data_IF_822834288127
#
_entry.id   IF_822834288127
#
_cell.length_a   1.000
_cell.length_b   1.000
_cell.length_c   1.000
_cell.angle_alpha   90.00
_cell.angle_beta   90.00
_cell.angle_gamma   90.00
#
_symmetry.space_group_name_H-M   'P 1'
#
loop_
_entity.id
_entity.type
_entity.pdbx_description
1 polymer ?
#
# COMPACT_ATOMS: atom_id res chain seq x y z
N UNK A 1 -48.13 44.82 32.46
CA UNK A 1 -47.00 45.42 32.12
C UNK A 1 -45.80 46.08 32.47
N UNK A 2 -46.75 45.61 34.59
CA UNK A 2 -46.42 46.66 35.58
C UNK A 2 -46.27 48.08 35.18
N UNK A 3 -46.70 48.62 34.46
CA UNK A 3 -47.48 50.17 34.36
C UNK A 3 -47.71 50.78 35.40
N UNK A 4 -46.88 52.05 35.41
CA UNK A 4 -47.51 52.67 36.99
C UNK A 4 -47.85 54.19 36.72
N UNK A 5 -48.77 54.77 37.64
CA UNK A 5 -49.09 55.92 37.33
C UNK A 5 -47.98 56.96 37.90
N UNK A 6 -47.16 57.46 37.54
CA UNK A 6 -46.29 58.76 37.65
C UNK A 6 -46.92 59.95 37.21
N UNK A 7 -47.41 61.02 38.09
CA UNK A 7 -47.91 62.38 37.79
C UNK A 7 -48.71 62.29 36.92
N UNK A 8 -50.01 61.18 37.02
CA UNK A 8 -50.89 61.84 36.25
C UNK A 8 -50.79 60.71 34.76
N UNK A 9 -49.67 60.61 34.33
CA UNK A 9 -49.59 59.68 33.59
C UNK A 9 -49.06 58.54 33.52
N UNK A 10 -49.69 57.52 32.34
CA UNK A 10 -49.03 55.94 32.73
C UNK A 10 -47.32 55.60 32.16
N UNK A 11 -47.25 55.45 32.79
CA UNK A 11 -45.91 55.29 32.76
C UNK A 11 -45.23 53.63 32.57
N UNK A 12 -44.45 52.92 31.32
CA UNK A 12 -44.32 51.96 30.91
C UNK A 12 -43.71 51.13 31.83
N UNK A 13 -43.76 50.19 32.62
CA UNK A 13 -43.22 49.35 33.62
C UNK A 13 -41.72 49.05 33.22
N UNK A 14 -41.03 48.22 33.86
CA UNK A 14 -39.89 48.08 33.53
C UNK A 14 -39.52 46.89 32.21
N UNK A 15 -39.36 46.81 31.38
CA UNK A 15 -39.31 46.11 30.41
C UNK A 15 -38.95 44.48 30.45
N UNK A 16 -39.91 43.55 30.31
CA UNK A 16 -40.11 42.43 30.49
C UNK A 16 -39.11 41.32 29.69
N UNK A 17 -37.51 41.46 30.09
CA UNK A 17 -36.51 40.27 29.22
C UNK A 17 -37.22 39.22 30.08
N UNK A 18 -37.24 38.11 29.26
CA UNK A 18 -37.11 37.12 29.08
C UNK A 18 -36.33 36.07 29.05
N UNK A 19 -35.98 35.40 30.00
CA UNK A 19 -34.33 34.86 30.34
C UNK A 19 -34.28 33.54 29.33
N UNK A 20 -33.22 33.51 28.90
CA UNK A 20 -33.04 32.43 27.92
C UNK A 20 -33.22 31.11 28.53
N UNK A 21 -33.65 30.13 28.12
CA UNK A 21 -33.49 28.77 29.03
C UNK A 21 -32.63 27.92 28.85
N UNK A 22 -31.89 28.19 28.02
CA UNK A 22 -30.44 27.74 27.68
C UNK A 22 -30.41 25.92 26.68
N UNK A 23 -31.95 26.14 26.04
CA UNK A 23 -32.38 25.23 25.28
C UNK A 23 -32.33 25.77 24.40
N UNK A 24 -30.89 25.38 23.26
CA UNK A 24 -30.50 26.05 21.77
C UNK A 24 -31.90 26.26 20.69
N UNK A 25 -32.76 25.05 20.75
CA UNK A 25 -33.99 24.63 20.26
C UNK A 25 -35.28 25.43 20.15
N UNK A 26 -34.63 26.66 21.10
CA UNK A 26 -36.50 27.50 21.46
C UNK A 26 -35.69 29.02 21.61
N UNK A 27 -36.70 29.95 21.19
CA UNK A 27 -36.57 31.17 21.06
C UNK A 27 -37.54 32.11 22.12
N UNK A 28 -37.23 32.62 22.60
CA UNK A 28 -37.72 33.20 23.95
C UNK A 28 -38.25 34.77 23.55
N UNK A 29 -39.55 34.72 23.50
CA UNK A 29 -39.96 36.03 23.03
C UNK A 29 -40.95 36.24 24.50
N UNK A 30 -41.20 38.07 24.74
CA UNK A 30 -42.79 38.30 25.65
C UNK A 30 -43.85 38.35 24.67
N UNK A 31 -44.73 37.38 25.00
CA UNK A 31 -46.11 37.43 24.27
C UNK A 31 -46.84 38.81 25.51
N UNK A 32 -47.59 39.67 25.05
CA UNK A 32 -48.50 40.46 25.59
C UNK A 32 -49.03 40.26 26.64
N UNK A 33 -49.95 38.83 26.38
CA UNK A 33 -50.75 37.76 26.64
C UNK A 33 -50.44 36.69 27.47
N UNK A 34 -49.44 36.10 27.14
CA UNK A 34 -49.20 34.90 28.04
C UNK A 34 -47.92 35.17 28.40
N UNK A 35 -46.84 36.31 28.60
CA UNK A 35 -45.75 36.96 29.15
C UNK A 35 -44.81 36.35 28.55
N UNK A 36 -43.42 35.65 29.54
CA UNK A 36 -42.45 35.38 28.64
C UNK A 36 -42.92 33.59 27.71
N UNK A 37 -42.49 33.34 26.73
CA UNK A 37 -43.15 32.31 26.15
C UNK A 37 -41.65 31.38 25.18
N UNK A 38 -41.69 30.22 25.24
CA UNK A 38 -40.35 30.09 24.75
C UNK A 38 -41.34 29.03 23.68
N UNK A 39 -40.78 29.38 22.38
CA UNK A 39 -41.33 28.42 20.74
C UNK A 39 -39.96 27.99 19.86
N UNK A 40 -40.10 26.76 19.48
CA UNK A 40 -39.64 25.94 19.00
C UNK A 40 -38.87 26.72 17.54
N UNK A 41 -37.33 26.82 17.49
CA UNK A 41 -36.86 27.11 16.06
C UNK A 41 -36.22 26.11 15.28
N UNK A 42 -35.85 26.15 14.15
CA UNK A 42 -35.06 25.57 13.05
C UNK A 42 -33.75 25.76 12.83
N UNK A 43 -32.86 26.15 14.04
CA UNK A 43 -31.65 26.73 14.01
C UNK A 43 -30.61 25.35 13.90
N UNK A 44 -29.55 25.40 13.83
CA UNK A 44 -28.73 24.47 14.04
C UNK A 44 -28.23 24.37 15.52
N UNK A 45 -28.00 22.52 15.95
CA UNK A 45 -28.14 22.65 17.18
C UNK A 45 -27.10 20.86 17.20
N UNK A 46 -26.40 20.63 18.69
CA UNK A 46 -25.87 19.74 18.76
C UNK A 46 -26.72 18.23 19.43
N UNK A 47 -26.71 16.99 18.84
CA UNK A 47 -27.57 16.44 19.44
C UNK A 47 -27.15 15.59 20.71
N UNK A 48 -25.92 15.88 20.31
CA UNK A 48 -25.19 14.94 21.84
C UNK A 48 -24.32 13.71 20.84
N UNK A 49 -24.38 13.54 19.90
CA UNK A 49 -24.43 12.41 19.01
C UNK A 49 -22.92 12.82 17.76
N UNK A 50 -21.85 12.16 18.41
CA UNK A 50 -20.65 13.01 17.67
C UNK A 50 -20.21 12.27 16.13
N UNK A 51 -21.69 11.21 16.21
CA UNK A 51 -21.58 10.61 14.76
C UNK A 51 -22.06 11.06 13.71
N UNK A 52 -23.39 12.18 13.60
CA UNK A 52 -24.72 12.94 13.32
C UNK A 52 -23.53 14.13 12.77
N UNK A 53 -24.38 14.74 11.35
CA UNK A 53 -23.77 15.68 10.96
C UNK A 53 -24.59 16.51 10.75
N UNK A 54 -24.73 17.71 10.78
CA UNK A 54 -26.22 19.01 10.20
C UNK A 54 -27.39 18.60 11.56
N UNK A 55 -27.43 18.37 12.31
CA UNK A 55 -28.07 18.34 13.71
C UNK A 55 -28.99 19.69 13.76
N UNK A 56 -30.63 19.82 13.84
CA UNK A 56 -30.82 21.16 13.57
C UNK A 56 -32.37 21.15 14.77
N UNK A 57 -33.03 21.68 14.74
CA UNK A 57 -33.84 22.12 15.82
C UNK A 57 -35.17 21.17 15.11
N UNK A 58 -35.84 20.36 16.08
CA UNK A 58 -37.09 20.24 15.39
C UNK A 58 -37.92 19.34 16.83
N UNK A 59 -39.26 20.01 16.80
CA UNK A 59 -40.18 20.13 17.82
C UNK A 59 -39.78 20.65 19.58
N UNK A 60 -39.04 21.50 18.99
CA UNK A 60 -38.17 22.04 20.20
C UNK A 60 -37.07 21.72 20.87
N UNK A 61 -36.93 20.29 20.72
CA UNK A 61 -35.40 19.70 21.12
C UNK A 61 -34.68 19.46 19.31
N UNK A 62 -33.43 19.16 20.08
CA UNK A 62 -32.26 18.99 18.66
C UNK A 62 -32.27 17.26 18.13
N UNK A 63 -32.12 17.40 16.81
CA UNK A 63 -32.89 16.04 16.46
C UNK A 63 -31.08 15.99 15.68
N UNK A 64 -30.87 14.49 15.23
CA UNK A 64 -30.14 14.12 14.56
C UNK A 64 -30.07 15.09 12.73
N UNK A 65 -28.98 15.40 12.59
CA UNK A 65 -29.05 15.30 10.85
C UNK A 65 -29.10 14.03 10.61
N UNK A 66 -29.24 13.95 9.13
CA UNK A 66 -29.69 12.74 8.02
C UNK A 66 -28.37 12.20 7.50
N UNK A 67 -27.42 12.90 7.36
CA UNK A 67 -26.21 12.52 7.27
C UNK A 67 -24.87 11.88 8.65
N UNK A 68 -25.02 10.79 8.71
CA UNK A 68 -23.75 9.90 8.99
C UNK A 68 -22.42 10.86 8.78
N UNK A 69 -21.63 11.02 9.86
CA UNK A 69 -20.47 11.33 9.87
C UNK A 69 -19.80 10.00 9.60
N UNK A 70 -18.75 10.06 8.18
CA UNK A 70 -17.43 9.38 7.27
C UNK A 70 -16.78 8.84 8.21
N UNK A 71 -15.98 7.83 8.79
CA UNK A 71 -15.29 8.03 9.74
C UNK A 71 -13.44 7.29 8.88
N UNK A 72 -13.92 7.15 7.30
CA UNK A 72 -13.26 6.20 5.95
C UNK A 72 -11.84 7.36 6.66
N UNK A 73 -10.91 6.62 7.13
CA UNK A 73 -9.39 6.93 7.29
C UNK A 73 -8.40 7.35 6.13
N UNK A 74 -9.51 6.34 4.67
CA UNK A 74 -7.94 6.03 3.22
C UNK A 74 -7.32 4.75 4.30
N UNK A 75 -7.56 4.09 5.40
CA UNK A 75 -6.36 3.07 5.42
C UNK A 75 -6.95 1.75 5.14
N UNK A 76 -6.70 0.66 4.01
CA UNK A 76 -7.46 -0.31 3.90
C UNK A 76 -7.06 -1.63 5.45
N UNK A 77 -6.40 -1.14 5.92
CA UNK A 77 -5.96 -1.78 7.36
C UNK A 77 -6.35 -1.65 8.38
N UNK A 78 -7.40 -0.67 8.05
CA UNK A 78 -8.16 -0.09 9.81
C UNK A 78 -9.85 -0.88 9.27
N UNK A 79 -10.45 -0.73 10.47
CA UNK A 79 -11.78 -1.03 10.69
C UNK A 79 -12.07 0.61 11.03
N UNK A 80 -13.09 1.05 10.17
CA UNK A 80 -13.49 2.33 10.80
C UNK A 80 -15.20 2.22 11.68
N UNK A 81 -15.18 3.23 12.26
CA UNK A 81 -16.73 3.10 13.21
C UNK A 81 -16.43 4.43 13.71
N UNK A 82 -17.82 4.79 13.55
CA UNK A 82 -18.39 6.14 14.73
C UNK A 82 -18.62 5.39 16.10
N UNK A 83 -18.35 6.05 16.42
CA UNK A 83 -18.82 5.66 18.39
C UNK A 83 -19.54 7.18 18.75
N UNK A 84 -20.82 6.92 19.35
CA UNK A 84 -22.07 7.88 19.43
C UNK A 84 -21.15 9.19 20.44
N UNK A 85 -20.38 9.21 21.71
CA UNK A 85 -19.45 9.38 22.95
C UNK A 85 -18.57 10.05 22.28
N UNK A 86 -17.55 9.66 21.15
CA UNK A 86 -16.13 9.69 20.98
C UNK A 86 -15.71 10.09 19.81
N UNK A 87 -16.65 9.82 18.51
CA UNK A 87 -16.25 10.00 17.60
C UNK A 87 -16.00 9.20 16.72
N UNK A 88 -14.96 9.04 15.19
CA UNK A 88 -14.54 8.07 14.33
C UNK A 88 -13.36 7.21 15.65
N UNK A 89 -13.23 6.10 15.07
CA UNK A 89 -12.47 5.28 15.67
C UNK A 89 -11.69 4.75 14.71
N UNK A 90 -11.12 4.07 14.36
CA UNK A 90 -10.30 3.94 13.25
C UNK A 90 -9.04 2.71 14.16
N UNK A 91 -9.29 1.18 14.16
CA UNK A 91 -9.51 -0.05 14.61
C UNK A 91 -8.42 -1.05 13.29
N UNK A 92 -6.90 -0.85 13.84
CA UNK A 92 -5.63 -1.46 13.22
C UNK A 92 -6.19 -2.85 13.13
N UNK A 93 -6.59 -3.66 12.04
CA UNK A 93 -6.57 -5.18 11.33
C UNK A 93 -5.00 -5.47 11.76
N UNK A 94 -5.34 -6.35 12.94
CA UNK A 94 -4.35 -7.65 12.89
C UNK A 94 -3.47 -8.36 11.51
N UNK A 95 -2.23 -8.00 11.05
CA UNK A 95 -1.70 -8.39 9.81
C UNK A 95 -2.16 -8.10 8.65
N UNK A 96 -3.12 -6.71 8.43
CA UNK A 96 -3.45 -5.97 7.41
C UNK A 96 -2.26 -5.69 6.22
N UNK A 97 -2.29 -6.09 5.29
CA UNK A 97 -1.34 -5.75 3.84
C UNK A 97 -0.06 -7.14 4.14
N UNK A 98 -0.53 -8.15 4.81
CA UNK A 98 0.79 -8.94 4.97
C UNK A 98 -0.25 -10.63 5.00
N UNK A 99 -0.33 -11.10 3.96
CA UNK A 99 -0.85 -12.65 3.90
C UNK A 99 0.09 -13.31 4.60
N UNK A 100 -0.71 -14.11 5.57
CA UNK A 100 -0.75 -15.26 6.12
C UNK A 100 -0.29 -16.06 5.73
N UNK A 101 1.38 -16.27 5.41
CA UNK A 101 1.92 -17.82 4.55
C UNK A 101 2.68 -18.18 5.61
N UNK A 102 1.44 -19.25 6.56
CA UNK A 102 1.75 -20.25 7.18
C UNK A 102 3.02 -20.91 6.54
N UNK A 103 3.98 -20.90 7.97
CA UNK A 103 5.88 -21.11 7.59
C UNK A 103 5.76 -22.62 8.19
N UNK A 104 4.60 -23.05 8.95
CA UNK A 104 4.67 -24.26 9.97
C UNK A 104 4.41 -24.17 11.05
N UNK A 105 4.90 -25.23 11.96
CA UNK A 105 4.40 -24.77 13.37
C UNK A 105 5.54 -24.24 14.33
N UNK A 106 5.32 -23.10 15.11
CA UNK A 106 6.48 -22.45 15.62
C UNK A 106 6.61 -23.31 17.23
N UNK A 107 5.28 -24.14 17.82
CA UNK A 107 5.73 -24.60 18.96
C UNK A 107 4.78 -25.87 18.87
N UNK A 108 4.81 -26.64 19.45
CA UNK A 108 4.12 -28.42 19.77
C UNK A 108 4.35 -28.28 21.32
N UNK A 109 3.11 -29.00 21.19
CA UNK A 109 3.04 -29.16 23.17
C UNK A 109 3.08 -30.88 22.95
N UNK A 110 3.63 -31.53 23.31
CA UNK A 110 3.44 -32.82 23.45
C UNK A 110 3.47 -33.70 24.75
N UNK A 111 2.36 -34.63 25.10
CA UNK A 111 2.30 -35.26 25.90
C UNK A 111 2.78 -36.93 25.92
N UNK A 112 3.71 -36.80 27.20
CA UNK A 112 3.78 -38.19 26.92
C UNK A 112 2.89 -39.24 27.70
N UNK A 113 2.25 -39.97 26.40
CA UNK A 113 1.25 -40.88 27.14
C UNK A 113 1.24 -42.67 27.57
N UNK A 114 2.38 -42.56 27.43
CA UNK A 114 3.13 -43.85 28.14
C UNK A 114 4.65 -44.35 28.12
N UNK A 115 4.62 -44.80 29.37
CA UNK A 115 5.98 -45.66 29.63
C UNK A 115 6.10 -47.04 30.35
N UNK A 116 6.90 -47.42 30.67
CA UNK A 116 7.71 -48.49 31.57
C UNK A 116 7.80 -47.90 32.70
N UNK A 117 7.58 -48.31 34.08
CA UNK A 117 8.34 -47.80 35.20
C UNK A 117 10.09 -48.10 34.94
N UNK A 118 10.53 -48.35 34.08
CA UNK A 118 12.30 -48.55 33.85
C UNK A 118 12.51 -47.22 33.26
N UNK A 119 11.26 -47.02 32.16
CA UNK A 119 11.99 -45.77 31.44
C UNK A 119 11.52 -44.23 32.01
N UNK A 120 10.83 -44.26 33.10
CA UNK A 120 10.28 -42.98 33.23
C UNK A 120 11.93 -42.28 34.14
N UNK A 121 11.98 -40.57 33.69
CA UNK A 121 13.01 -40.05 34.15
C UNK A 121 14.55 -40.32 33.27
N UNK A 122 14.07 -40.67 32.04
CA UNK A 122 14.89 -40.79 30.97
C UNK A 122 15.25 -39.43 30.13
N UNK A 123 16.07 -39.45 29.33
CA UNK A 123 16.57 -37.87 28.30
C UNK A 123 15.77 -37.94 27.65
N UNK A 124 14.69 -37.14 27.25
CA UNK A 124 14.27 -36.79 25.89
C UNK A 124 14.76 -35.75 25.36
N UNK A 125 15.36 -35.77 23.67
CA UNK A 125 15.95 -34.90 22.98
C UNK A 125 14.68 -34.86 21.35
N UNK A 126 14.93 -33.33 21.48
CA UNK A 126 13.91 -33.35 20.31
C UNK A 126 14.92 -32.55 19.53
N UNK A 127 15.25 -33.08 18.05
CA UNK A 127 15.78 -31.95 17.04
C UNK A 127 15.06 -32.05 15.99
N UNK A 128 15.42 -31.08 15.36
CA UNK A 128 14.95 -30.27 14.37
C UNK A 128 15.57 -31.34 12.66
N UNK A 129 15.00 -31.13 12.05
CA UNK A 129 15.25 -31.72 10.49
C UNK A 129 16.21 -33.03 9.90
N UNK A 130 16.62 -33.82 11.11
CA UNK A 130 17.30 -34.81 11.53
C UNK A 130 17.63 -35.38 12.48
N UNK A 131 17.67 -36.72 12.98
CA UNK A 131 18.11 -37.86 13.90
C UNK A 131 19.06 -37.19 14.92
N UNK A 132 20.27 -37.10 14.02
CA UNK A 132 21.44 -36.58 14.52
C UNK A 132 21.94 -35.27 14.65
N UNK A 133 20.63 -34.16 13.87
CA UNK A 133 21.22 -32.60 14.31
C UNK A 133 21.48 -32.11 15.90
N UNK A 134 21.25 -30.73 15.41
CA UNK A 134 21.69 -29.69 16.97
C UNK A 134 19.80 -30.32 17.45
N UNK A 135 20.03 -30.13 19.02
CA UNK A 135 19.10 -30.35 19.70
C UNK A 135 18.38 -28.92 20.39
N UNK A 136 17.18 -29.24 20.04
CA UNK A 136 16.38 -28.00 20.07
C UNK A 136 15.57 -27.74 21.65
N UNK A 137 15.34 -28.88 22.29
CA UNK A 137 14.99 -29.33 23.62
C UNK A 137 15.81 -30.44 24.12
N UNK A 138 15.46 -30.66 25.27
CA UNK A 138 16.16 -31.49 25.99
C UNK A 138 15.01 -31.57 27.42
N UNK A 139 14.86 -32.66 28.28
CA UNK A 139 14.83 -33.34 29.40
C UNK A 139 13.95 -34.24 29.97
N UNK A 140 13.57 -34.34 31.25
CA UNK A 140 12.97 -35.61 31.60
C UNK A 140 11.50 -34.87 32.11
N UNK A 141 10.56 -36.07 31.51
CA UNK A 141 9.47 -35.90 31.72
C UNK A 141 8.41 -36.64 32.14
N UNK A 142 7.91 -36.53 32.95
CA UNK A 142 7.17 -38.00 33.63
C UNK A 142 5.67 -38.16 32.75
N UNK A 143 5.74 -39.55 32.97
CA UNK A 143 4.51 -40.30 32.04
C UNK A 143 3.28 -39.38 32.26
N UNK A 144 2.43 -39.08 31.50
CA UNK A 144 1.15 -38.16 32.01
C UNK A 144 1.26 -36.59 31.75
N UNK A 145 2.80 -35.96 31.98
CA UNK A 145 2.99 -34.37 31.77
C UNK A 145 2.94 -33.97 30.13
N UNK A 146 2.97 -33.04 29.86
CA UNK A 146 3.31 -32.36 28.56
C UNK A 146 4.84 -31.25 28.73
N UNK A 147 5.32 -31.24 27.50
CA UNK A 147 6.27 -29.65 27.47
C UNK A 147 6.13 -29.97 25.80
N UNK A 148 6.35 -28.56 26.04
CA UNK A 148 6.44 -27.45 24.74
C UNK A 148 7.52 -27.16 23.85
N UNK A 149 8.71 -27.98 23.06
CA UNK A 149 9.57 -27.31 22.41
C UNK A 149 9.10 -26.23 21.28
N UNK A 150 10.07 -24.45 21.74
CA UNK A 150 10.19 -23.93 20.70
C UNK A 150 10.50 -24.35 19.38
N UNK A 151 9.91 -24.20 18.17
CA UNK A 151 10.54 -24.47 16.83
C UNK A 151 11.05 -23.15 16.10
N UNK A 152 12.49 -23.09 15.79
CA UNK A 152 12.67 -22.57 14.88
C UNK A 152 12.26 -22.28 13.56
N UNK A 153 12.75 -21.10 13.13
CA UNK A 153 12.08 -21.19 11.56
C UNK A 153 12.82 -22.21 10.71
N UNK A 154 11.80 -22.34 9.42
CA UNK A 154 12.16 -23.72 8.50
C UNK A 154 12.09 -25.01 9.21
N UNK A 155 11.77 -24.94 10.24
CA UNK A 155 11.32 -26.99 10.86
C UNK A 155 10.12 -27.12 10.02
N UNK A 156 10.54 -28.26 9.41
CA UNK A 156 9.13 -29.16 8.71
C UNK A 156 9.30 -30.17 9.01
N UNK A 157 9.91 -31.29 10.26
CA UNK A 157 10.21 -32.45 10.76
C UNK A 157 10.88 -32.34 12.10
N UNK A 158 10.36 -32.61 12.90
CA UNK A 158 11.00 -33.01 14.61
C UNK A 158 11.21 -34.45 14.94
N UNK A 159 12.23 -34.91 15.32
CA UNK A 159 13.06 -36.24 15.49
C UNK A 159 13.29 -36.29 17.33
N UNK A 160 12.06 -36.87 17.34
CA UNK A 160 12.26 -37.37 18.99
C UNK A 160 13.22 -38.43 19.42
N UNK A 161 14.59 -38.08 20.57
CA UNK A 161 15.31 -39.57 21.00
C UNK A 161 15.18 -39.64 22.36
N UNK A 162 15.22 -40.89 22.59
CA UNK A 162 15.68 -40.91 24.14
C UNK A 162 17.04 -41.37 24.40
N UNK A 163 17.58 -41.23 25.37
CA UNK A 163 18.79 -42.17 26.34
C UNK A 163 18.95 -41.87 28.04
N UNK A 164 19.38 -42.97 28.46
CA UNK A 164 19.31 -43.14 29.56
C UNK A 164 19.78 -44.50 30.25
N UNK A 165 19.69 -44.79 31.35
CA UNK A 165 19.91 -46.14 31.39
C UNK A 165 19.82 -47.54 31.60
N UNK A 166 18.53 -47.29 30.66
CA UNK A 166 17.94 -47.92 30.07
C UNK A 166 18.43 -48.06 28.70
N UNK A 167 18.43 -46.72 28.26
CA UNK A 167 18.79 -46.62 26.77
C UNK A 167 20.13 -46.27 26.68
N UNK A 168 21.30 -46.71 26.92
CA UNK A 168 22.56 -46.75 26.99
C UNK A 168 22.84 -45.84 25.64
N UNK A 169 22.30 -46.44 23.93
CA UNK A 169 22.54 -45.30 23.50
C UNK A 169 21.34 -44.44 22.82
N UNK A 170 21.12 -43.63 22.37
CA UNK A 170 20.01 -42.80 22.04
C UNK A 170 19.57 -43.55 21.06
N UNK A 171 18.25 -43.09 21.10
CA UNK A 171 17.24 -44.16 20.26
C UNK A 171 16.18 -43.51 19.86
N UNK A 172 15.93 -43.08 18.12
CA UNK A 172 14.40 -42.69 18.28
C UNK A 172 13.55 -43.88 18.11
N UNK A 173 12.08 -42.09 18.57
CA UNK A 173 11.22 -42.85 19.42
C UNK A 173 9.72 -42.20 18.55
N UNK A 174 10.27 -40.91 18.08
CA UNK A 174 8.95 -40.58 17.12
C UNK A 174 9.56 -39.30 15.96
N UNK A 175 8.82 -39.33 15.44
CA UNK A 175 9.11 -38.18 14.22
C UNK A 175 7.53 -37.43 13.78
N UNK A 176 7.99 -36.53 13.76
CA UNK A 176 6.45 -35.40 13.75
C UNK A 176 6.58 -34.74 12.25
N UNK A 177 5.78 -34.71 11.47
CA UNK A 177 5.78 -33.39 10.25
C UNK A 177 5.11 -31.89 11.00
N UNK A 178 5.78 -30.75 10.52
CA UNK A 178 5.20 -29.72 11.04
C UNK A 178 4.63 -28.95 10.21
N UNK A 179 3.66 -29.44 8.95
CA UNK A 179 3.23 -28.86 8.45
C UNK A 179 1.78 -27.95 9.01
N UNK A 180 1.22 -26.89 8.55
CA UNK A 180 0.13 -26.44 8.68
C UNK A 180 -0.91 -27.23 9.00
N UNK A 181 -1.74 -28.21 8.21
CA UNK A 181 -2.37 -29.35 8.63
C UNK A 181 -2.42 -30.54 9.48
N UNK A 182 -1.23 -30.84 9.78
CA UNK A 182 -0.76 -32.03 10.55
C UNK A 182 0.59 -31.98 11.56
N UNK A 183 0.01 -32.05 12.39
CA UNK A 183 1.49 -32.95 13.13
C UNK A 183 1.17 -34.18 13.75
N UNK A 184 0.88 -34.71 12.53
CA UNK A 184 0.87 -36.11 12.92
C UNK A 184 2.08 -37.43 12.76
N UNK A 185 2.63 -37.61 14.01
CA UNK A 185 3.93 -38.62 13.82
C UNK A 185 3.22 -39.97 13.62
N UNK A 186 4.53 -40.73 13.14
CA UNK A 186 4.51 -42.07 13.40
C UNK A 186 5.72 -42.33 14.76
N UNK A 187 4.98 -42.74 15.07
CA UNK A 187 5.38 -43.72 16.53
C UNK A 187 6.47 -44.91 15.99
N UNK A 188 7.13 -44.65 15.06
CA UNK A 188 8.23 -45.10 14.33
C UNK A 188 9.29 -45.90 16.04
N UNK A 189 9.08 -47.40 16.23
CA UNK A 189 10.00 -47.91 17.14
C UNK A 189 9.33 -48.96 18.15
N UNK A 190 9.70 -50.23 18.52
CA UNK A 190 9.60 -50.93 19.83
C UNK A 190 9.85 -50.45 20.92
N UNK A 191 9.42 -49.41 21.54
CA UNK A 191 10.00 -48.28 22.17
C UNK A 191 8.77 -47.91 23.31
N UNK A 192 9.05 -48.32 24.49
CA UNK A 192 7.82 -48.07 25.60
C UNK A 192 7.38 -46.86 25.85
N UNK A 193 7.94 -45.78 25.23
CA UNK A 193 7.42 -44.31 25.76
C UNK A 193 7.06 -44.07 24.51
N UNK A 194 5.54 -43.62 24.68
CA UNK A 194 4.60 -42.87 23.58
C UNK A 194 4.63 -41.38 23.74
N UNK A 195 4.18 -40.66 22.39
CA UNK A 195 4.14 -39.41 22.64
C UNK A 195 3.12 -39.19 21.73
N UNK A 196 1.79 -37.92 21.87
CA UNK A 196 0.78 -37.54 21.65
C UNK A 196 0.63 -35.75 21.53
N UNK A 197 0.48 -35.61 20.24
CA UNK A 197 0.35 -34.26 20.10
C UNK A 197 -0.56 -33.29 20.86
N UNK A 198 -0.83 -32.67 21.72
CA UNK A 198 -1.92 -32.06 22.37
C UNK A 198 -2.42 -30.35 22.44
N UNK A 199 -1.50 -30.11 21.78
CA UNK A 199 -1.55 -28.45 21.23
C UNK A 199 -0.27 -28.04 19.98
N UNK A 200 -0.60 -26.97 19.26
CA UNK A 200 0.10 -26.59 17.90
C UNK A 200 -0.08 -25.07 18.14
N UNK A 201 0.91 -24.31 18.08
CA UNK A 201 1.25 -22.94 17.97
C UNK A 201 1.71 -22.79 16.06
N UNK A 202 0.87 -22.00 15.08
CA UNK A 202 1.66 -21.52 14.08
C UNK A 202 2.56 -20.53 13.98
N UNK A 203 3.33 -20.75 12.96
CA UNK A 203 4.06 -19.70 12.70
C UNK A 203 4.11 -18.88 11.50
N UNK A 204 3.39 -17.66 12.20
CA UNK A 204 3.07 -17.16 10.63
C UNK A 204 4.09 -15.53 10.32
N UNK A 205 4.60 -15.71 9.34
CA UNK A 205 5.13 -15.11 8.34
C UNK A 205 4.39 -13.59 7.76
N UNK A 206 4.35 -12.69 7.59
CA UNK A 206 3.56 -11.65 7.20
C UNK A 206 4.04 -11.95 5.70
N UNK A 207 3.46 -11.78 4.32
CA UNK A 207 4.67 -11.36 3.07
C UNK A 207 3.52 -10.52 2.22
N UNK A 208 3.91 -9.12 1.74
CA UNK A 208 2.96 -8.92 1.00
C UNK A 208 2.11 -9.74 0.02
N UNK A 209 0.84 -9.23 0.21
CA UNK A 209 0.11 -10.28 -1.32
C UNK A 209 0.24 -9.31 -2.28
N UNK A 210 0.77 -7.76 -2.34
CA UNK A 210 0.60 -7.10 -3.72
C UNK A 210 1.91 -8.00 -4.91
N UNK A 211 1.56 -7.90 -5.77
CA UNK A 211 1.70 -8.61 -6.66
C UNK A 211 2.86 -7.65 -7.74
N UNK A 212 2.08 -6.30 -7.35
CA UNK A 212 3.02 -4.92 -8.18
C UNK A 212 1.75 -4.39 -9.59
N UNK A 213 0.53 -5.87 -9.62
CA UNK A 213 -0.38 -5.33 -10.91
C UNK A 213 -1.30 -4.86 -10.76
N UNK A 214 -1.53 -3.55 -10.67
CA UNK A 214 -2.83 -2.65 -10.31
C UNK A 214 -4.01 -3.38 -11.13
N UNK A 215 -3.77 -4.50 -12.01
CA UNK A 215 -5.25 -5.35 -12.72
C UNK A 215 -5.43 -6.50 -11.86
N UNK A 216 -4.89 -7.11 -10.80
CA UNK A 216 -5.14 -7.65 -10.03
C UNK A 216 -5.86 -7.30 -8.54
N UNK A 217 -6.73 -8.03 -8.20
CA UNK A 217 -7.45 -7.51 -7.28
C UNK A 217 -6.76 -8.29 -5.87
N UNK A 218 -5.79 -8.21 -5.37
CA UNK A 218 -5.09 -9.16 -4.16
C UNK A 218 -6.08 -9.08 -3.21
N UNK A 219 -6.14 -10.72 -2.67
CA UNK A 219 -6.72 -11.58 -1.58
C UNK A 219 -5.94 -11.97 -0.84
N UNK A 220 -6.29 -11.66 0.29
CA UNK A 220 -5.51 -13.13 1.27
C UNK A 220 -6.39 -14.48 1.60
N UNK A 221 -6.05 -15.69 1.62
CA UNK A 221 -6.86 -16.41 1.68
C UNK A 221 -5.85 -17.35 2.66
N UNK A 222 -6.93 -18.38 3.22
CA UNK A 222 -6.39 -19.36 3.97
C UNK A 222 -4.88 -20.31 3.47
N UNK A 223 -5.12 -20.52 2.30
CA UNK A 223 -4.08 -21.29 1.38
C UNK A 223 -2.87 -20.25 0.91
N UNK A 224 -2.50 -18.66 1.23
CA UNK A 224 -2.04 -18.05 0.86
C UNK A 224 -2.41 -16.63 -0.14
N UNK A 225 -1.89 -16.14 -0.90
CA UNK A 225 -2.52 -14.97 -1.81
C UNK A 225 -2.90 -15.64 -3.03
N UNK A 226 -3.96 -14.55 -3.22
CA UNK A 226 -4.58 -14.98 -4.18
C UNK A 226 -5.20 -13.32 -5.15
N UNK A 227 -4.55 -13.80 -6.11
CA UNK A 227 -4.82 -12.39 -7.36
C UNK A 227 -5.93 -12.92 -8.42
N UNK A 228 -6.63 -12.11 -8.16
CA UNK A 228 -7.77 -12.30 -9.00
C UNK A 228 -7.89 -11.04 -10.46
N UNK A 229 -7.70 -11.58 -11.42
CA UNK A 229 -7.81 -10.43 -12.67
C UNK A 229 -9.24 -9.76 -12.71
N UNK A 230 -8.74 -8.45 -12.25
CA UNK A 230 -10.23 -7.23 -13.03
C UNK A 230 -10.64 -7.43 -14.06
N UNK A 231 -12.07 -7.95 -14.35
CA UNK A 231 -12.43 -8.18 -15.84
C UNK A 231 -12.27 -6.65 -16.45
N UNK A 232 -11.75 -6.66 -17.24
CA UNK A 232 -11.44 -5.47 -18.33
C UNK A 232 -10.79 -4.31 -18.15
N UNK A 233 -9.89 -4.89 -16.97
CA UNK A 233 -8.21 -4.22 -16.75
C UNK A 233 -7.13 -4.88 -17.40
N UNK A 234 -6.82 -3.77 -18.26
CA UNK A 234 -4.90 -4.03 -18.96
C UNK A 234 -4.24 -2.89 -19.06
N UNK A 235 -3.30 -3.41 -17.97
CA UNK A 235 -2.14 -1.92 -18.26
C UNK A 235 -1.52 -1.89 -19.51
N UNK A 236 -1.66 -0.72 -19.95
CA UNK A 236 -1.01 -0.23 -21.66
C UNK A 236 0.15 0.48 -21.18
N UNK A 237 1.43 0.08 -21.41
CA UNK A 237 2.27 0.66 -21.81
C UNK A 237 2.60 1.64 -22.69
N UNK A 238 1.84 2.85 -22.61
CA UNK A 238 1.81 3.69 -23.24
C UNK A 238 3.23 4.79 -23.12
N UNK A 239 3.86 4.85 -24.40
CA UNK A 239 5.00 5.87 -24.67
C UNK A 239 3.97 6.80 -24.71
N UNK A 240 5.08 7.89 -23.99
CA UNK A 240 3.91 9.23 -24.41
C UNK A 240 4.85 10.22 -25.31
N UNK A 241 6.04 10.21 -25.22
CA UNK A 241 7.16 10.69 -26.63
C UNK A 241 8.29 9.78 -26.24
N UNK A 242 9.55 10.91 -26.64
CA UNK A 242 10.89 10.67 -26.80
C UNK A 242 11.66 11.69 -25.85
N UNK A 243 12.02 11.39 -24.72
CA UNK A 243 12.96 12.12 -24.08
C UNK A 243 14.15 12.57 -24.10
N UNK A 244 14.97 11.29 -24.75
CA UNK A 244 16.24 11.99 -25.67
C UNK A 244 16.33 11.11 -26.94
N UNK A 245 17.30 11.44 -28.27
CA UNK A 245 17.12 10.38 -29.18
C UNK A 245 18.94 10.66 -29.24
N UNK A 246 19.89 9.72 -29.62
CA UNK A 246 21.10 9.90 -30.20
C UNK A 246 21.40 10.03 -31.49
N UNK A 247 22.21 11.22 -32.00
CA UNK A 247 22.16 11.37 -33.88
C UNK A 247 23.49 11.05 -34.05
N UNK A 248 23.78 9.98 -34.78
CA UNK A 248 25.25 9.85 -35.63
C UNK A 248 25.14 10.63 -36.51
N UNK A 249 26.86 11.29 -36.40
CA UNK A 249 27.05 12.40 -38.28
C UNK A 249 27.33 10.51 -38.86
N UNK A 250 26.63 10.34 -39.77
CA UNK A 250 26.80 9.09 -41.05
C UNK A 250 27.80 9.72 -42.66
N UNK A 251 27.91 11.19 -42.16
CA UNK A 251 28.47 10.90 -43.92
C UNK A 251 28.87 12.80 -43.37
N UNK A 252 29.69 12.86 -44.37
CA UNK A 252 30.01 14.66 -44.58
C UNK A 252 31.35 14.52 -44.96
N UNK A 253 31.57 16.14 -45.80
CA UNK A 253 33.00 16.10 -46.79
C UNK A 253 33.42 16.50 -46.04
N UNK A 254 35.18 16.46 -46.05
CA UNK A 254 35.78 17.13 -45.29
C UNK A 254 35.78 18.97 -45.70
N UNK A 255 34.80 19.44 -46.50
CA UNK A 255 34.71 20.81 -46.08
C UNK A 255 33.71 21.56 -45.36
N UNK A 256 32.88 20.28 -44.82
CA UNK A 256 31.51 20.44 -43.95
C UNK A 256 32.50 20.24 -42.46
N UNK A 257 33.72 19.47 -42.19
CA UNK A 257 34.38 19.56 -41.00
C UNK A 257 34.51 20.47 -40.07
N UNK A 258 34.00 20.30 -38.99
CA UNK A 258 34.11 21.76 -37.74
C UNK A 258 32.78 22.81 -38.03
N UNK A 259 32.31 22.90 -38.55
CA UNK A 259 30.83 23.37 -38.34
C UNK A 259 29.60 23.31 -37.34
N UNK A 260 29.24 24.29 -37.06
CA UNK A 260 28.02 24.25 -35.84
C UNK A 260 26.77 23.41 -36.38
N UNK A 261 26.46 22.34 -35.82
CA UNK A 261 25.48 21.57 -35.70
C UNK A 261 24.55 22.15 -34.69
N UNK A 262 22.86 22.40 -34.95
CA UNK A 262 21.71 23.24 -34.25
C UNK A 262 20.53 22.06 -34.08
N UNK A 263 19.96 21.67 -32.93
CA UNK A 263 19.29 21.18 -33.43
C UNK A 263 18.11 21.89 -32.34
N UNK A 264 16.95 21.82 -33.08
CA UNK A 264 15.95 23.08 -32.86
C UNK A 264 14.74 22.26 -32.55
N UNK A 265 13.39 22.67 -31.42
CA UNK A 265 12.22 22.05 -31.28
C UNK A 265 11.22 22.60 -32.30
N UNK A 266 10.70 21.92 -32.49
CA UNK A 266 9.67 22.23 -33.38
C UNK A 266 9.33 23.12 -34.70
N UNK A 267 10.06 23.29 -35.41
CA UNK A 267 10.85 24.78 -36.08
C UNK A 267 12.38 25.07 -36.48
N UNK A 268 12.58 25.23 -37.66
CA UNK A 268 14.01 25.71 -38.14
C UNK A 268 14.16 26.94 -37.56
N UNK A 269 13.62 27.51 -37.06
CA UNK A 269 13.71 29.02 -36.14
C UNK A 269 13.58 28.70 -34.89
N UNK A 270 13.12 27.17 -34.54
CA UNK A 270 12.58 27.14 -32.93
C UNK A 270 13.67 27.18 -31.63
N UNK A 271 13.22 26.75 -30.48
CA UNK A 271 14.50 26.80 -29.65
C UNK A 271 15.50 26.03 -29.82
N UNK A 272 16.69 26.08 -29.02
CA UNK A 272 17.96 25.48 -29.44
C UNK A 272 17.81 24.96 -28.53
N UNK A 273 17.84 23.14 -28.60
CA UNK A 273 17.71 21.96 -27.82
C UNK A 273 19.33 21.50 -27.42
N UNK A 274 20.14 21.82 -28.36
CA UNK A 274 21.34 21.70 -28.53
C UNK A 274 22.24 22.38 -29.20
N UNK A 275 23.60 22.49 -29.39
CA UNK A 275 24.12 23.05 -30.44
C UNK A 275 26.05 22.85 -29.76
N UNK A 276 26.69 22.40 -30.98
CA UNK A 276 28.03 21.95 -31.56
C UNK A 276 28.29 21.80 -32.41
N UNK A 277 29.97 21.35 -32.05
CA UNK A 277 30.54 20.97 -33.36
C UNK A 277 30.75 19.10 -33.17
N UNK A 278 30.16 18.93 -34.04
CA UNK A 278 30.42 16.96 -33.95
C UNK A 278 31.71 16.50 -35.23
N UNK A 279 32.42 15.72 -35.17
CA UNK A 279 33.24 15.37 -35.93
C UNK A 279 32.60 13.99 -36.79
N UNK A 280 32.67 14.21 -37.86
CA UNK A 280 32.46 12.98 -39.08
C UNK A 280 32.47 11.52 -38.12
N UNK A 281 31.51 10.60 -38.10
CA UNK A 281 31.11 9.33 -37.48
C UNK A 281 31.19 9.08 -36.20
N UNK A 282 30.97 10.88 -34.87
CA UNK A 282 30.53 10.69 -33.86
C UNK A 282 28.94 11.08 -33.56
N UNK A 283 28.74 10.94 -32.00
CA UNK A 283 27.28 10.72 -32.04
C UNK A 283 27.58 11.83 -30.64
N UNK A 284 25.95 12.36 -30.74
CA UNK A 284 25.52 13.15 -29.27
C UNK A 284 23.88 13.48 -29.66
N UNK A 285 23.40 13.21 -28.19
CA UNK A 285 22.49 13.29 -27.66
C UNK A 285 21.95 14.25 -27.20
N UNK A 286 20.78 14.66 -27.90
CA UNK A 286 20.42 16.15 -27.77
C UNK A 286 18.93 15.94 -26.71
N UNK A 287 19.00 16.41 -25.02
CA UNK A 287 17.63 16.22 -24.55
C UNK A 287 16.49 17.16 -24.76
N UNK A 288 15.39 16.52 -24.83
CA UNK A 288 14.20 17.04 -25.71
C UNK A 288 13.62 17.54 -24.34
N UNK A 289 12.93 18.31 -24.54
CA UNK A 289 11.74 19.51 -23.43
C UNK A 289 10.65 18.95 -24.06
N UNK A 290 10.15 18.88 -22.49
CA UNK A 290 8.28 18.44 -22.93
C UNK A 290 7.71 19.20 -24.02
N UNK A 291 6.37 18.63 -24.89
CA UNK A 291 5.65 19.43 -26.00
C UNK A 291 6.73 19.37 -27.17
N UNK A 292 7.89 18.52 -27.31
CA UNK A 292 8.78 18.74 -28.52
C UNK A 292 8.16 17.46 -29.33
N UNK A 293 7.76 17.93 -30.42
CA UNK A 293 7.14 17.00 -31.25
C UNK A 293 8.03 16.80 -32.59
N UNK A 294 8.74 17.80 -32.93
CA UNK A 294 10.18 17.21 -34.23
C UNK A 294 10.88 18.34 -33.50
N UNK A 295 12.38 17.36 -33.99
CA UNK A 295 13.61 18.20 -34.12
C UNK A 295 14.05 18.65 -35.40
N UNK A 296 14.68 19.46 -35.76
CA UNK A 296 15.01 20.71 -36.87
C UNK A 296 16.27 20.26 -36.75
N UNK A 297 17.36 19.98 -37.07
CA UNK A 297 18.31 19.67 -37.66
C UNK A 297 19.49 20.57 -38.16
N UNK A 298 19.89 21.94 -37.54
CA UNK A 298 20.48 22.54 -39.02
C UNK A 298 21.74 22.75 -38.81
N UNK A 299 22.79 23.21 -39.91
CA UNK A 299 24.04 23.50 -39.63
C UNK A 299 24.19 25.04 -40.40
N UNK A 300 25.34 25.59 -39.73
CA UNK A 300 26.20 27.10 -40.36
C UNK A 300 27.53 27.18 -39.83
N UNK A 301 28.73 27.52 -40.97
CA UNK A 301 29.92 27.53 -41.02
C UNK A 301 30.35 28.90 -41.74
N UNK A 302 31.91 28.11 -42.40
CA UNK A 302 32.28 28.94 -43.69
C UNK A 302 31.79 28.68 -44.61
N UNK A 303 31.25 27.51 -44.86
CA UNK A 303 30.47 26.69 -46.15
C UNK A 303 28.93 27.23 -46.22
N UNK A 304 28.80 27.13 -44.98
CA UNK A 304 27.42 27.45 -45.02
C UNK A 304 26.67 28.73 -43.91
N UNK A 305 27.14 30.16 -44.57
CA UNK A 305 26.70 31.46 -44.09
C UNK A 305 25.85 31.39 -43.56
N UNK A 306 24.66 31.02 -43.91
CA UNK A 306 23.24 31.17 -43.55
C UNK A 306 22.94 29.66 -43.09
N UNK A 307 22.32 29.95 -41.55
CA UNK A 307 21.88 28.48 -41.22
C UNK A 307 21.19 27.52 -41.75
N UNK A 308 21.32 26.41 -42.45
CA UNK A 308 20.95 25.56 -43.65
C UNK A 308 20.05 24.10 -42.62
N UNK A 309 18.69 24.06 -43.28
CA UNK A 309 18.15 22.79 -42.49
C UNK A 309 18.71 21.32 -43.63
N UNK A 310 18.97 20.59 -42.18
CA UNK A 310 19.94 19.39 -42.95
C UNK A 310 18.72 18.48 -43.12
N UNK A 311 17.97 18.30 -41.71
CA UNK A 311 17.67 16.54 -41.66
C UNK A 311 16.12 17.32 -40.36
N UNK A 312 14.83 16.37 -40.66
CA UNK A 312 13.65 16.31 -39.47
C UNK A 312 13.29 14.98 -38.62
N UNK A 313 13.24 15.24 -37.39
CA UNK A 313 12.83 13.94 -36.85
C UNK A 313 11.34 14.39 -36.59
N UNK A 314 10.37 13.12 -36.53
CA UNK A 314 9.60 12.90 -35.41
C UNK A 314 9.93 12.43 -34.03
N UNK A 315 9.68 13.38 -32.93
CA UNK A 315 9.65 12.82 -31.53
C UNK A 315 8.79 11.63 -31.06
N UNK A 316 7.85 10.67 -31.26
CA UNK A 316 6.97 10.01 -31.34
C UNK A 316 7.31 8.56 -31.12
N UNK A 317 6.66 7.67 -30.61
CA UNK A 317 7.68 6.58 -30.04
C UNK A 317 8.25 5.82 -31.18
N UNK A 318 7.69 6.09 -32.39
CA UNK A 318 8.82 5.61 -33.53
C UNK A 318 9.71 6.40 -33.94
N UNK A 319 9.84 7.67 -33.93
CA UNK A 319 10.95 8.29 -33.80
C UNK A 319 11.58 8.15 -35.51
N UNK A 320 10.36 8.70 -36.49
CA UNK A 320 10.95 8.84 -38.44
C UNK A 320 11.70 10.08 -38.58
N UNK A 321 12.71 9.63 -39.24
CA UNK A 321 13.62 11.06 -40.16
C UNK A 321 12.70 11.44 -41.03
N UNK A 322 12.03 12.68 -41.08
CA UNK A 322 11.27 13.43 -42.21
C UNK A 322 12.16 13.95 -43.23
N UNK A 323 11.63 14.73 -44.18
CA UNK A 323 12.23 15.21 -45.82
C UNK A 323 13.48 16.18 -45.32
N UNK A 324 14.39 15.70 -45.58
CA UNK A 324 15.82 16.02 -46.08
C UNK A 324 15.84 17.41 -47.21
N UNK A 325 15.95 18.54 -46.31
CA UNK A 325 16.58 19.81 -47.05
C UNK A 325 17.72 19.81 -48.49
N UNK A 326 17.52 19.73 -49.17
CA UNK A 326 18.68 19.63 -50.16
C UNK A 326 20.02 18.87 -50.29
N UNK A 327 20.49 19.09 -51.43
CA UNK A 327 21.55 18.38 -51.63
C UNK A 327 22.73 18.88 -50.35
N UNK A 328 22.46 18.26 -49.32
CA UNK A 328 23.42 17.93 -48.30
C UNK A 328 24.04 16.85 -48.13
N UNK A 329 25.54 17.23 -47.63
CA UNK A 329 26.64 16.73 -47.42
C UNK A 329 26.87 15.81 -46.31
N UNK A 330 26.47 16.20 -45.80
CA UNK A 330 26.12 15.87 -44.48
C UNK A 330 25.31 14.97 -43.94
N UNK A 331 25.16 14.01 -43.10
CA UNK A 331 24.29 12.93 -43.30
C UNK A 331 23.91 12.81 -41.36
N UNK A 332 22.57 12.45 -40.91
CA UNK A 332 22.50 11.97 -39.59
C UNK A 332 21.71 10.78 -39.68
N UNK A 333 22.14 10.17 -39.03
CA UNK A 333 20.85 8.34 -38.73
C UNK A 333 20.93 8.62 -37.06
N UNK A 334 19.30 8.51 -36.52
CA UNK A 334 19.51 7.92 -35.05
C UNK A 334 19.84 6.99 -34.71
N UNK A 335 20.24 6.95 -34.03
CA UNK A 335 21.05 5.59 -33.42
C UNK A 335 20.63 4.79 -31.75
N UNK A 336 20.14 5.68 -31.11
CA UNK A 336 19.23 5.43 -29.76
C UNK A 336 17.98 6.01 -29.84
N UNK A 337 16.87 5.72 -29.35
CA UNK A 337 15.85 6.91 -28.87
C UNK A 337 15.85 5.86 -27.53
N UNK A 338 15.14 7.13 -26.35
CA UNK A 338 15.00 6.96 -25.02
C UNK A 338 13.70 7.59 -25.03
N UNK A 339 12.32 6.65 -24.95
CA UNK A 339 11.28 6.91 -24.51
C UNK A 339 11.11 7.79 -23.56
N UNK A 340 9.69 8.27 -23.31
CA UNK A 340 9.41 9.20 -21.49
C UNK A 340 8.06 7.91 -21.23
N UNK A 341 7.80 6.99 -20.50
CA UNK A 341 7.15 6.39 -20.28
C UNK A 341 6.60 6.95 -19.26
N UNK A 342 5.24 6.83 -18.91
CA UNK A 342 3.87 6.97 -18.21
C UNK A 342 2.70 6.11 -18.12
N UNK A 343 2.79 5.66 -16.73
CA UNK A 343 1.80 5.06 -16.51
C UNK A 343 0.60 5.35 -16.10
N UNK A 344 -0.59 5.22 -16.95
CA UNK A 344 -1.71 5.56 -16.42
C UNK A 344 -2.54 4.55 -16.56
N UNK A 345 -3.49 4.15 -15.74
CA UNK A 345 -4.62 3.40 -15.14
C UNK A 345 -5.79 4.31 -16.80
N UNK A 346 -5.72 2.95 -17.82
CA UNK A 346 -6.72 3.09 -18.82
C UNK A 346 -8.41 2.67 -18.00
N UNK A 347 -8.97 3.68 -18.06
CA UNK A 347 -10.60 3.59 -17.80
C UNK A 347 -10.86 2.57 -19.08
N UNK A 348 -11.93 1.69 -18.93
CA UNK A 348 -12.80 1.58 -20.34
C UNK A 348 -13.48 2.69 -20.80
#
# INVERSE_FOLDING_TARGET
DGDQCHSGACVGGAEVVCQDDGNPCTTEYCDPAAGCVSEGNDDACDDGNACTVGDMCGEGGCVPGTEELSCDDGDPCTTDSCDPATGCKHEAIPYCGLCPVCEGVSSLTLKVTGGSSRDQNETIRVRKNSSSGTIIWSGKVATGASFTPTLPAGTTKIYITVQGANHYNETLKATFDTSCDLAAGATGGNSYIQFKVTGVDQAQAGVSCDDGDECTADACGASGCTHTEIPGCRMCEVCTGTSALTLKVTGGSSRDQNETIRVRKNSSTGTILWSGKVATYASFTPQLTDGTTKIYVTVQGANHPSETLKATFTTDCTCVEGQTGGNSYIQFKVTSVTHATALEACTP
#
